data_IF_601219182030
#
_entry.id   IF_601219182030
#
_cell.length_a   1.000
_cell.length_b   1.000
_cell.length_c   1.000
_cell.angle_alpha   90.00
_cell.angle_beta   90.00
_cell.angle_gamma   90.00
#
_symmetry.space_group_name_H-M   'P 1'
#
loop_
_entity.id
_entity.type
_entity.pdbx_description
1 polymer ?
#
# COMPACT_ATOMS: atom_id res chain seq x y z
N UNK A 1 19.83 24.89 -0.34
CA UNK A 1 19.63 23.51 -0.31
C UNK A 1 18.55 23.17 -2.00
N UNK A 2 18.57 22.33 -2.61
CA UNK A 2 17.90 21.84 -3.80
C UNK A 2 16.94 21.01 -3.39
N UNK A 3 15.78 21.65 -3.68
CA UNK A 3 14.30 21.11 -3.32
C UNK A 3 13.90 19.81 -4.48
N UNK A 4 13.04 18.68 -3.83
CA UNK A 4 12.64 18.11 -4.42
C UNK A 4 12.04 18.70 -5.75
N UNK A 5 11.85 18.59 -6.89
CA UNK A 5 11.27 18.68 -7.97
C UNK A 5 9.85 18.37 -7.49
N UNK A 6 8.87 19.04 -8.47
CA UNK A 6 7.60 19.07 -8.29
C UNK A 6 6.72 17.59 -9.15
N UNK A 7 6.27 16.24 -8.70
CA UNK A 7 6.60 15.37 -9.73
C UNK A 7 4.96 14.64 -9.21
N UNK A 8 4.02 14.43 -9.96
CA UNK A 8 3.05 13.03 -9.77
C UNK A 8 3.54 11.87 -8.91
N UNK A 9 2.32 11.82 -7.49
CA UNK A 9 2.99 10.73 -6.65
C UNK A 9 2.88 9.18 -7.43
N UNK A 10 2.13 8.93 -8.62
CA UNK A 10 2.60 8.08 -9.40
C UNK A 10 3.84 7.78 -10.49
N UNK A 11 4.07 9.08 -11.24
CA UNK A 11 5.80 9.14 -11.47
C UNK A 11 7.05 8.73 -10.10
N UNK A 12 6.57 8.80 -9.21
CA UNK A 12 7.51 8.26 -8.10
C UNK A 12 7.03 6.92 -7.97
N UNK A 13 5.81 6.46 -7.79
CA UNK A 13 5.53 5.10 -7.79
C UNK A 13 6.08 4.08 -9.33
N UNK A 14 6.17 4.78 -10.03
CA UNK A 14 6.84 4.07 -11.05
C UNK A 14 7.98 4.08 -11.20
N UNK A 15 8.91 5.11 -10.62
CA UNK A 15 10.23 4.76 -10.46
C UNK A 15 10.76 3.80 -9.05
N UNK A 16 9.71 3.99 -8.27
CA UNK A 16 9.81 2.61 -7.53
C UNK A 16 9.56 1.20 -7.91
N UNK A 17 8.51 1.02 -8.80
CA UNK A 17 8.14 0.01 -9.44
C UNK A 17 9.39 -0.24 -10.53
N UNK A 18 10.32 0.63 -10.98
CA UNK A 18 11.48 0.03 -12.44
C UNK A 18 12.73 -0.61 -10.78
N UNK A 19 12.61 -0.10 -9.63
CA UNK A 19 14.12 -0.47 -8.92
C UNK A 19 13.02 -2.38 -8.07
N UNK A 20 11.95 -2.24 -8.01
CA UNK A 20 11.48 -3.78 -7.36
C UNK A 20 10.39 -4.37 -8.51
N UNK A 21 10.13 -3.89 -9.48
CA UNK A 21 9.41 -4.60 -10.36
C UNK A 21 7.98 -5.15 -9.87
N UNK A 22 7.21 -3.94 -8.11
CA UNK A 22 6.27 -5.28 -7.76
C UNK A 22 5.08 -5.27 -8.24
N UNK A 23 4.99 -4.58 -9.40
CA UNK A 23 3.83 -4.52 -10.34
C UNK A 23 3.45 -5.39 -11.06
N UNK A 24 4.26 -5.93 -11.20
CA UNK A 24 4.74 -7.53 -11.84
C UNK A 24 3.36 -8.35 -10.73
N UNK A 25 3.52 -8.66 -10.09
CA UNK A 25 2.36 -9.31 -9.11
C UNK A 25 1.04 -8.55 -9.31
N UNK A 26 0.32 -7.84 -9.68
CA UNK A 26 -1.22 -7.18 -10.22
C UNK A 26 -1.29 -7.69 -11.37
N UNK A 27 -2.00 -9.31 -11.87
CA UNK A 27 -1.88 -10.04 -12.89
C UNK A 27 -3.42 -10.02 -12.69
N UNK A 28 -4.10 -10.11 -13.76
CA UNK A 28 -5.13 -10.29 -14.82
C UNK A 28 -5.72 -11.70 -13.93
N UNK A 29 -6.77 -11.71 -13.47
CA UNK A 29 -7.33 -12.91 -12.66
C UNK A 29 -7.55 -13.75 -13.81
N UNK A 30 -8.08 -13.98 -15.21
CA UNK A 30 -8.08 -15.01 -16.12
C UNK A 30 -6.96 -15.35 -17.19
N UNK A 31 -6.12 -14.26 -16.92
CA UNK A 31 -5.24 -14.50 -17.95
C UNK A 31 -3.71 -14.41 -17.38
N UNK A 32 -3.64 -14.31 -16.22
CA UNK A 32 -2.32 -13.70 -15.79
C UNK A 32 -1.59 -12.88 -16.39
N UNK A 33 -2.38 -12.26 -17.11
CA UNK A 33 -1.33 -11.00 -18.08
C UNK A 33 -1.22 -9.73 -16.92
N UNK A 34 -0.36 -8.88 -16.69
CA UNK A 34 -0.37 -7.85 -16.27
C UNK A 34 -0.48 -6.62 -16.94
N UNK A 35 -0.84 -5.89 -15.86
CA UNK A 35 -1.86 -4.60 -16.16
C UNK A 35 -1.10 -3.87 -17.24
N UNK A 36 -2.20 -3.82 -18.63
CA UNK A 36 -0.86 -2.89 -19.44
C UNK A 36 -0.54 -1.36 -19.40
N UNK A 37 -1.61 -1.09 -18.35
CA UNK A 37 -1.40 0.76 -18.15
C UNK A 37 -0.79 0.70 -16.91
N UNK A 38 0.63 0.58 -16.44
CA UNK A 38 0.77 1.07 -15.24
C UNK A 38 0.38 2.07 -14.54
N UNK A 39 0.14 2.71 -14.88
CA UNK A 39 -0.10 4.61 -14.26
C UNK A 39 -1.38 4.26 -13.96
N UNK A 40 -2.71 3.62 -14.41
CA UNK A 40 -3.64 3.56 -13.84
C UNK A 40 -3.98 2.90 -13.04
N UNK A 41 -3.16 1.63 -13.42
CA UNK A 41 -3.14 0.29 -11.95
C UNK A 41 -3.26 1.28 -10.86
N UNK A 42 -1.34 1.84 -10.89
CA UNK A 42 -0.77 2.73 -9.69
C UNK A 42 -2.00 3.66 -8.99
N UNK A 43 -2.46 4.49 -10.21
CA UNK A 43 -3.74 5.03 -9.53
C UNK A 43 -5.07 4.36 -8.97
N UNK A 44 -5.21 3.20 -9.63
CA UNK A 44 -6.31 2.38 -8.89
C UNK A 44 -5.54 1.81 -7.41
N UNK A 45 -4.24 0.98 -7.28
CA UNK A 45 -3.97 1.31 -5.85
C UNK A 45 -3.81 2.47 -4.91
N UNK A 46 -3.34 3.21 -5.26
CA UNK A 46 -3.76 5.01 -4.75
C UNK A 46 -4.47 5.12 -3.75
N UNK A 47 -5.72 5.13 -4.75
CA UNK A 47 -7.03 5.40 -4.25
C UNK A 47 -7.56 4.83 -3.31
N UNK A 48 -7.25 3.09 -2.61
CA UNK A 48 -7.35 2.23 -1.95
C UNK A 48 -6.05 2.72 -0.77
N UNK A 49 -4.60 3.00 -1.15
CA UNK A 49 -3.52 2.87 -0.37
C UNK A 49 -3.99 4.66 0.73
N UNK A 50 -4.79 5.32 -0.03
CA UNK A 50 -5.10 7.09 0.53
C UNK A 50 -6.78 6.67 1.22
N UNK A 51 -7.33 5.55 1.09
CA UNK A 51 -8.78 5.24 1.60
C UNK A 51 -9.31 6.82 1.01
N UNK A 52 -9.49 7.23 -0.39
CA UNK A 52 -9.76 8.06 -1.08
C UNK A 52 -11.06 7.29 -1.76
N UNK A 53 -11.01 6.56 -2.03
CA UNK A 53 -11.86 5.67 -2.80
C UNK A 53 -12.20 5.84 -4.47
N UNK A 54 -12.80 4.74 -5.34
CA UNK A 54 -12.39 5.47 -6.93
C UNK A 54 -13.29 6.32 -7.56
N UNK A 55 -14.29 6.51 -6.78
CA UNK A 55 -15.07 7.81 -7.17
C UNK A 55 -14.73 9.27 -7.31
N UNK A 56 -13.96 9.27 -5.69
CA UNK A 56 -12.79 10.79 -5.55
C UNK A 56 -12.06 10.78 -6.46
N UNK A 57 -11.02 9.43 -6.61
CA UNK A 57 -9.93 9.67 -7.48
C UNK A 57 -10.60 9.70 -8.51
N UNK A 58 -11.44 9.56 -9.66
CA UNK A 58 -12.04 9.42 -10.59
C UNK A 58 -11.96 11.06 -11.07
N UNK A 59 -12.85 12.34 -9.80
CA UNK A 59 -12.84 12.97 -9.94
C UNK A 59 -11.98 13.87 -9.62
N UNK A 60 -10.62 13.73 -9.03
CA UNK A 60 -9.66 14.19 -8.77
C UNK A 60 -8.89 14.20 -10.06
N UNK A 61 -8.67 13.34 -11.29
CA UNK A 61 -7.50 12.78 -11.67
C UNK A 61 -8.21 13.34 -13.26
N UNK A 62 -7.93 14.17 -14.20
CA UNK A 62 -8.32 14.08 -15.56
C UNK A 62 -7.93 13.20 -16.32
N UNK A 63 -9.26 12.54 -16.89
CA UNK A 63 -8.71 11.78 -18.18
C UNK A 63 -8.61 10.10 -17.38
N UNK A 64 -8.85 9.93 -16.37
CA UNK A 64 -9.72 8.63 -15.70
C UNK A 64 -10.93 8.79 -15.32
N UNK A 65 -11.38 7.91 -15.61
CA UNK A 65 -12.84 7.42 -15.13
C UNK A 65 -13.36 6.23 -14.42
N UNK A 66 -14.26 6.66 -13.36
CA UNK A 66 -14.77 5.29 -12.16
C UNK A 66 -14.61 3.75 -12.83
N UNK A 67 -15.36 3.78 -13.93
CA UNK A 67 -15.08 2.31 -14.75
C UNK A 67 -13.57 1.77 -15.07
N UNK A 68 -12.93 2.86 -15.27
CA UNK A 68 -11.04 2.38 -15.41
C UNK A 68 -10.97 1.47 -14.59
N UNK A 69 -11.29 2.70 -13.64
CA UNK A 69 -10.44 2.49 -12.25
C UNK A 69 -11.17 1.34 -11.53
N UNK A 70 -12.31 0.94 -11.39
CA UNK A 70 -13.37 0.09 -11.16
C UNK A 70 -12.91 -1.55 -11.53
N UNK A 71 -12.44 -1.55 -13.22
CA UNK A 71 -12.29 -2.92 -13.72
C UNK A 71 -10.75 -3.08 -13.27
N UNK A 72 -9.76 -2.42 -13.28
CA UNK A 72 -8.68 -2.83 -12.60
C UNK A 72 -8.82 -2.88 -11.00
N UNK A 73 -9.81 -2.55 -10.48
CA UNK A 73 -9.03 -2.94 -9.32
C UNK A 73 -9.88 -4.13 -9.28
N UNK A 74 -11.38 -4.47 -9.70
CA UNK A 74 -11.52 -6.20 -9.72
C UNK A 74 -10.92 -7.21 -10.53
N UNK A 75 -10.45 -7.08 -11.40
CA UNK A 75 -9.95 -7.65 -12.15
C UNK A 75 -7.98 -8.26 -11.88
N UNK A 76 -7.29 -6.93 -11.14
CA UNK A 76 -5.74 -7.27 -11.13
C UNK A 76 -5.53 -7.08 -9.34
N UNK A 77 -6.52 -6.52 -8.66
CA UNK A 77 -6.12 -5.91 -7.10
C UNK A 77 -6.88 -7.35 -6.42
N UNK A 78 -6.31 -7.73 -5.60
CA UNK A 78 -6.46 -8.87 -4.39
C UNK A 78 -5.64 -8.61 -3.27
N UNK A 79 -5.98 -9.34 -2.67
CA UNK A 79 -4.58 -9.54 -1.04
C UNK A 79 -3.37 -10.48 -1.09
N UNK A 80 -3.79 -11.27 -2.33
CA UNK A 80 -2.52 -12.33 -2.31
C UNK A 80 -2.09 -11.06 -3.77
N UNK A 81 -2.04 -10.16 -4.26
CA UNK A 81 -1.28 -9.45 -5.24
C UNK A 81 -0.64 -8.40 -4.17
N UNK A 82 -1.23 -7.77 -3.12
CA UNK A 82 -0.85 -6.48 -2.43
C UNK A 82 -0.02 -7.61 -1.34
N UNK A 83 -0.15 -8.82 -1.12
CA UNK A 83 0.92 -9.80 -0.59
C UNK A 83 2.14 -9.95 -0.97
N UNK A 84 2.01 -10.44 -2.33
CA UNK A 84 3.33 -10.08 -3.12
C UNK A 84 3.98 -9.33 -3.33
N UNK A 85 3.55 -7.98 -3.98
CA UNK A 85 4.06 -6.79 -3.84
C UNK A 85 4.51 -6.43 -3.25
N UNK A 86 3.95 -6.03 -1.84
CA UNK A 86 4.56 -5.50 -0.50
C UNK A 86 5.80 -6.57 -0.18
N UNK A 87 5.53 -7.95 -0.33
CA UNK A 87 6.94 -9.11 0.12
C UNK A 87 8.51 -8.42 -1.16
N UNK A 88 7.60 -7.99 -2.24
CA UNK A 88 9.15 -7.41 -3.04
C UNK A 88 9.13 -6.17 -2.66
N UNK A 89 8.72 -5.47 -2.25
CA UNK A 89 9.19 -3.80 -1.71
C UNK A 89 10.05 -3.84 -0.34
N UNK A 90 9.40 -4.73 0.53
CA UNK A 90 9.97 -5.30 1.92
C UNK A 90 11.19 -5.79 1.84
N UNK A 91 11.52 -7.08 0.76
CA UNK A 91 12.70 -7.46 0.40
C UNK A 91 13.59 -6.50 -0.17
N UNK A 92 13.83 -5.78 -1.22
CA UNK A 92 14.30 -4.54 -1.58
C UNK A 92 14.70 -4.07 -0.95
N UNK A 93 13.82 -3.09 -0.06
CA UNK A 93 14.63 -2.41 0.88
C UNK A 93 15.32 -2.63 2.14
N UNK A 94 15.37 -4.33 2.14
CA UNK A 94 15.69 -5.18 3.27
C UNK A 94 17.02 -5.23 2.76
N UNK A 95 17.41 -5.24 1.19
CA UNK A 95 18.97 -5.62 1.15
C UNK A 95 19.51 -4.12 0.36
N UNK A 96 18.80 -2.81 0.54
CA UNK A 96 19.61 -1.54 0.56
C UNK A 96 20.96 -1.55 1.75
N UNK A 97 22.09 -1.01 1.59
CA UNK A 97 22.89 -1.09 2.46
C UNK A 97 22.43 -0.31 3.94
N UNK A 98 21.97 0.97 3.44
CA UNK A 98 21.33 1.17 4.88
C UNK A 98 20.58 0.76 5.48
N UNK A 99 19.72 -0.48 5.46
CA UNK A 99 18.89 -1.24 6.26
C UNK A 99 19.62 -1.64 7.10
N UNK A 100 21.07 -1.71 7.21
CA UNK A 100 22.09 -2.86 8.10
C UNK A 100 22.32 -2.36 9.40
N UNK A 101 21.86 -0.85 9.50
CA UNK A 101 22.08 -0.01 10.81
C UNK A 101 21.18 -0.31 11.49
N UNK A 102 19.85 -0.51 11.00
CA UNK A 102 18.81 -1.00 12.01
C UNK A 102 18.55 -2.41 12.14
N UNK A 103 19.86 -3.29 11.97
CA UNK A 103 19.91 -4.69 12.40
C UNK A 103 19.68 -6.11 11.13
N UNK A 104 19.72 -6.87 11.56
CA UNK A 104 19.72 -8.05 10.82
C UNK A 104 18.50 -8.38 10.13
N UNK A 105 16.98 -7.46 10.50
CA UNK A 105 16.07 -7.92 10.48
C UNK A 105 15.71 -9.21 11.04
N UNK A 106 15.85 -9.96 12.18
CA UNK A 106 15.45 -11.09 12.87
C UNK A 106 14.27 -10.41 14.19
N UNK A 107 14.46 -9.26 14.24
CA UNK A 107 13.72 -8.75 15.68
C UNK A 107 13.17 -7.44 15.37
N UNK A 108 11.62 -7.06 15.85
CA UNK A 108 10.92 -5.81 15.47
C UNK A 108 10.28 -5.31 17.14
N UNK A 109 10.85 -4.14 16.86
CA UNK A 109 10.16 -3.48 17.82
C UNK A 109 9.20 -2.38 17.49
N UNK A 110 7.51 -2.76 17.97
CA UNK A 110 6.68 -2.33 17.81
C UNK A 110 6.09 -1.48 19.11
N UNK A 111 6.52 -0.38 18.92
CA UNK A 111 6.27 0.49 20.46
C UNK A 111 4.39 1.01 19.69
N UNK A 112 3.34 0.28 20.43
CA UNK A 112 1.84 0.34 20.18
C UNK A 112 1.99 1.57 21.47
N UNK A 113 1.41 2.88 20.72
CA UNK A 113 1.19 3.64 21.40
C UNK A 113 -0.52 3.64 21.80
N UNK A 114 -0.46 3.40 23.19
CA UNK A 114 -2.43 3.42 23.98
C UNK A 114 -2.88 4.71 23.99
N UNK A 115 -3.86 4.86 22.93
CA UNK A 115 -4.24 5.82 23.66
C UNK A 115 -5.87 6.00 24.59
N UNK A 116 -6.26 6.71 25.76
CA UNK A 116 -7.09 6.02 26.02
C UNK A 116 -8.71 6.57 25.58
N UNK A 117 -9.43 5.64 24.52
CA UNK A 117 -10.67 6.23 24.43
C UNK A 117 -11.73 6.27 25.11
N UNK A 118 -12.87 7.40 25.51
CA UNK A 118 -13.39 7.72 25.88
C UNK A 118 -14.77 6.41 25.82
N UNK A 119 -14.52 5.49 25.76
CA UNK A 119 -15.99 4.65 25.81
C UNK A 119 -14.87 2.94 26.61
N UNK A 120 -15.74 1.80 26.90
CA UNK A 120 -16.06 1.17 27.36
C UNK A 120 -15.59 0.00 25.77
N UNK A 121 -14.76 -0.57 25.23
CA UNK A 121 -14.31 -1.50 24.48
C UNK A 121 -15.41 -2.59 24.14
N UNK A 122 -15.72 -2.52 22.93
CA UNK A 122 -16.72 -3.64 22.44
C UNK A 122 -16.35 -5.03 22.92
N UNK A 123 -17.61 -6.07 23.18
CA UNK A 123 -17.20 -7.01 23.30
C UNK A 123 -16.53 -8.03 22.65
N UNK A 124 -15.74 -7.71 21.35
CA UNK A 124 -14.56 -8.67 20.69
C UNK A 124 -13.60 -8.05 20.88
N UNK A 125 -13.03 -6.85 21.39
CA UNK A 125 -12.10 -6.60 22.01
C UNK A 125 -11.21 -7.59 23.20
N UNK A 126 -10.32 -8.36 23.01
CA UNK A 126 -9.47 -9.23 23.45
C UNK A 126 -8.72 -8.14 25.04
N UNK A 127 -8.87 -9.47 25.96
CA UNK A 127 -8.52 -8.21 27.25
C UNK A 127 -7.03 -7.89 27.10
N UNK A 128 -6.38 -6.76 27.02
CA UNK A 128 -5.02 -6.40 26.62
C UNK A 128 -4.04 -7.25 27.58
N UNK A 129 -3.33 -8.09 27.33
CA UNK A 129 -2.64 -8.44 28.56
C UNK A 129 -2.15 -7.60 29.65
N UNK A 130 -1.26 -6.79 28.94
CA UNK A 130 -0.82 -5.42 29.86
C UNK A 130 -1.65 -4.27 30.27
N UNK A 131 -2.72 -4.30 29.73
CA UNK A 131 -3.51 -3.03 30.35
C UNK A 131 -4.72 -3.51 30.80
N UNK A 132 -5.27 -4.98 30.80
CA UNK A 132 -6.48 -5.30 31.13
C UNK A 132 -7.83 -4.52 30.09
N UNK A 133 -9.25 -4.70 30.93
CA UNK A 133 -9.56 -4.08 30.42
C UNK A 133 -10.35 -2.39 30.14
N UNK A 134 -9.56 -1.56 31.04
CA UNK A 134 -9.46 -0.14 30.37
C UNK A 134 -9.41 0.23 28.94
N UNK A 135 -10.05 0.87 28.46
CA UNK A 135 -9.74 1.68 27.33
C UNK A 135 -8.15 2.54 26.82
#
# INVERSE_FOLDING_TARGET
>A
AMLLPHLKITELLMEVDEWTGFTRHFTHLKTSDTAKDKTLLLTTILADAINLGLTKMAESCPGTTYAKLSWLQAWHIRDETYSAALAELVNHQYRHAFAAHWGDGTTSSSDGQRFRAGGRGESTGHVNPKYGSEP
#
